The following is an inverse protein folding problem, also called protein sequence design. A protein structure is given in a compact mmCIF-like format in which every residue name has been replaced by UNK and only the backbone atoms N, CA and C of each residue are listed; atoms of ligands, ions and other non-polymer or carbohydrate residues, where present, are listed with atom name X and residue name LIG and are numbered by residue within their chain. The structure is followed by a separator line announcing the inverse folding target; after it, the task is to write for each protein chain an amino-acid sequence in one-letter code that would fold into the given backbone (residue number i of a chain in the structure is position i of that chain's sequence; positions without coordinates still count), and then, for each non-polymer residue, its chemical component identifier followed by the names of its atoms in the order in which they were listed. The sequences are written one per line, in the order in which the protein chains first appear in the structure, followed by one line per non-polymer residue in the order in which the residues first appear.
data_IF_428202544768
#
_entry.id   IF_428202544768
#
_cell.length_a   1.000
_cell.length_b   1.000
_cell.length_c   1.000
_cell.angle_alpha   90.00
_cell.angle_beta   90.00
_cell.angle_gamma   90.00
#
_symmetry.space_group_name_H-M   'P 1'
#
loop_
_entity.id
_entity.type
_entity.pdbx_description
1 polymer ?
#
# COMPACT_ATOMS: atom_id res chain seq x y z
N UNK A 1 -6.76 -31.45 -1.47
CA UNK A 1 -5.29 -31.55 -2.36
C UNK A 1 -5.16 -30.37 -2.68
N UNK A 2 -3.51 -30.53 -3.08
CA UNK A 2 -2.82 -29.51 -3.64
C UNK A 2 -3.28 -29.30 -5.15
N UNK A 3 -4.10 -28.30 -5.53
CA UNK A 3 -4.41 -27.18 -6.50
C UNK A 3 -3.13 -27.43 -7.50
N UNK A 4 -2.99 -27.18 -8.96
CA UNK A 4 -1.92 -27.41 -9.74
C UNK A 4 -1.53 -25.60 -9.59
N UNK A 5 -0.14 -25.15 -9.95
CA UNK A 5 -0.10 -23.92 -10.12
C UNK A 5 -1.11 -22.83 -11.29
N UNK A 6 -1.16 -24.16 -12.32
CA UNK A 6 -2.35 -23.77 -13.73
C UNK A 6 -3.66 -23.26 -12.73
N UNK A 7 -4.27 -24.42 -12.54
CA UNK A 7 -5.83 -23.93 -12.15
C UNK A 7 -5.50 -22.65 -10.89
N UNK A 8 -4.72 -22.56 -10.20
CA UNK A 8 -4.58 -20.91 -9.30
C UNK A 8 -4.82 -19.97 -10.03
N UNK A 9 -3.70 -20.21 -11.09
CA UNK A 9 -3.87 -18.92 -12.29
C UNK A 9 -4.79 -18.93 -13.03
N UNK A 10 -5.43 -19.96 -13.27
CA UNK A 10 -7.00 -20.07 -14.39
C UNK A 10 -7.99 -19.73 -13.47
N UNK A 11 -7.93 -19.62 -11.87
CA UNK A 11 -9.01 -19.36 -11.30
C UNK A 11 -8.88 -17.62 -10.72
N UNK A 12 -7.67 -17.37 -10.65
CA UNK A 12 -7.23 -16.00 -10.22
C UNK A 12 -7.18 -14.98 -11.71
N UNK A 13 -6.86 -15.64 -12.88
CA UNK A 13 -7.84 -14.80 -14.09
C UNK A 13 -8.96 -14.72 -14.49
N UNK A 14 -9.91 -15.98 -13.99
CA UNK A 14 -11.00 -16.02 -13.92
C UNK A 14 -12.31 -15.13 -13.13
N UNK A 15 -11.27 -14.98 -11.83
CA UNK A 15 -11.97 -13.92 -10.77
C UNK A 15 -10.98 -12.14 -11.42
N UNK A 16 -10.37 -12.26 -11.75
CA UNK A 16 -9.72 -11.01 -12.10
C UNK A 16 -10.75 -10.33 -13.50
N UNK A 17 -10.93 -10.71 -14.40
CA UNK A 17 -12.45 -10.46 -15.27
C UNK A 17 -13.84 -9.99 -14.75
N UNK A 18 -13.76 -10.72 -13.45
CA UNK A 18 -14.79 -9.67 -12.92
C UNK A 18 -14.82 -8.72 -11.98
N UNK A 19 -13.68 -7.92 -12.28
CA UNK A 19 -13.40 -7.05 -11.41
C UNK A 19 -12.85 -5.40 -12.31
N UNK A 20 -13.92 -4.56 -12.04
CA UNK A 20 -13.87 -3.47 -12.68
C UNK A 20 -12.40 -2.86 -12.28
N UNK A 21 -11.88 -1.87 -13.09
CA UNK A 21 -10.73 -0.85 -12.90
C UNK A 21 -10.61 0.49 -13.73
N UNK A 22 -12.14 0.87 -13.79
CA UNK A 22 -12.44 1.85 -14.20
C UNK A 22 -12.39 3.26 -14.05
N UNK A 23 -11.88 3.24 -12.66
CA UNK A 23 -11.77 4.35 -11.84
C UNK A 23 -10.36 4.70 -12.02
N UNK A 24 -9.83 4.21 -11.94
CA UNK A 24 -8.32 4.21 -11.86
C UNK A 24 -7.89 4.31 -13.33
N UNK A 25 -8.10 4.00 -14.28
CA UNK A 25 -8.15 4.19 -15.62
C UNK A 25 -8.41 5.60 -16.16
N UNK A 26 -8.79 6.42 -15.25
CA UNK A 26 -8.75 7.82 -15.35
C UNK A 26 -7.88 8.84 -14.77
N UNK A 27 -6.98 7.75 -13.89
CA UNK A 27 -6.07 8.86 -13.26
C UNK A 27 -4.85 8.12 -13.91
N UNK A 28 -4.70 8.19 -14.51
CA UNK A 28 -3.21 7.54 -15.67
C UNK A 28 -1.72 8.37 -15.14
N UNK A 29 -1.88 9.63 -14.77
CA UNK A 29 -1.22 10.05 -14.26
C UNK A 29 -0.19 10.25 -12.60
N UNK A 30 -1.51 8.98 -12.31
CA UNK A 30 -1.24 8.79 -10.53
C UNK A 30 -0.98 7.46 -11.04
N UNK A 31 -0.35 6.34 -11.70
CA UNK A 31 -0.28 4.90 -11.55
C UNK A 31 1.16 4.68 -12.68
N UNK A 32 2.51 4.38 -11.29
CA UNK A 32 3.64 3.83 -12.25
C UNK A 32 3.59 2.97 -13.29
N UNK A 33 2.47 2.06 -13.13
CA UNK A 33 2.53 1.11 -14.60
C UNK A 33 0.81 0.95 -14.57
N UNK A 34 0.51 1.06 -15.88
CA UNK A 34 -0.82 0.99 -16.47
C UNK A 34 -1.65 -0.40 -16.43
N UNK A 35 -0.94 -1.46 -16.71
CA UNK A 35 -1.25 -2.43 -16.06
C UNK A 35 -1.47 -3.22 -14.64
N UNK A 36 -0.55 -2.13 -13.83
CA UNK A 36 -1.12 -2.59 -12.61
C UNK A 36 -1.77 -0.81 -11.58
N UNK A 37 -3.05 -1.84 -11.36
CA UNK A 37 -4.21 -0.40 -10.62
C UNK A 37 -4.84 -1.48 -10.14
N UNK A 38 -5.62 -0.78 -8.90
CA UNK A 38 -6.47 -1.15 -7.73
C UNK A 38 -7.66 -1.67 -8.71
N UNK A 39 -8.43 -2.55 -8.32
CA UNK A 39 -9.90 -2.72 -8.16
C UNK A 39 -10.79 -1.90 -7.77
N UNK A 40 -12.02 -1.22 -8.76
CA UNK A 40 -12.76 -0.27 -7.84
C UNK A 40 -13.55 -0.16 -6.84
N UNK A 41 -13.70 -1.88 -6.59
CA UNK A 41 -14.33 -2.34 -5.36
C UNK A 41 -13.95 -2.33 -3.92
N UNK A 42 -12.56 -2.31 -4.18
CA UNK A 42 -11.27 -2.51 -2.78
C UNK A 42 -10.34 -1.12 -3.01
N UNK A 43 -9.95 -0.83 -3.97
CA UNK A 43 -9.26 0.93 -3.84
C UNK A 43 -9.46 1.50 -2.72
N UNK A 44 -8.07 1.80 -2.15
CA UNK A 44 -8.46 2.86 -1.24
C UNK A 44 -9.03 4.39 -1.47
N UNK A 45 -10.09 5.39 -0.84
CA UNK A 45 -10.24 6.37 -1.37
C UNK A 45 -10.04 7.38 -0.39
N UNK A 46 -9.72 8.38 -0.79
CA UNK A 46 -8.87 9.50 -0.15
C UNK A 46 -10.11 10.40 0.39
N UNK A 47 -10.36 10.89 1.63
CA UNK A 47 -11.90 11.96 2.15
C UNK A 47 -11.19 13.64 1.49
N UNK A 48 -9.56 13.33 2.29
CA UNK A 48 -9.89 15.00 2.40
C UNK A 48 -8.52 15.18 1.25
N UNK A 49 -8.61 14.88 0.14
CA UNK A 49 -7.68 14.69 -0.88
C UNK A 49 -8.08 16.46 -2.04
N UNK A 50 -7.57 16.01 -2.79
CA UNK A 50 -7.92 17.05 -4.15
C UNK A 50 -8.96 16.29 -4.90
N UNK A 51 -8.55 15.33 -5.46
CA UNK A 51 -9.45 13.89 -5.66
C UNK A 51 -9.37 13.02 -4.91
N UNK A 52 -9.57 11.31 -4.88
CA UNK A 52 -10.44 10.83 -4.81
C UNK A 52 -9.51 9.45 -4.54
N UNK A 53 -8.87 9.62 -5.40
CA UNK A 53 -7.53 8.17 -5.79
C UNK A 53 -6.43 7.94 -5.54
N UNK A 54 -6.23 7.08 -4.78
CA UNK A 54 -4.28 7.05 -4.86
C UNK A 54 -4.79 5.27 -5.54
N UNK A 55 -3.66 5.01 -5.93
CA UNK A 55 -3.17 3.75 -6.51
C UNK A 55 -3.12 2.57 -5.45
N UNK A 56 -3.45 2.34 -4.62
CA UNK A 56 -3.61 1.73 -3.05
C UNK A 56 -5.00 0.75 -3.23
N UNK A 57 -4.69 -0.49 -2.74
CA UNK A 57 -5.72 -1.57 -2.47
C UNK A 57 -5.96 -2.03 -1.12
N UNK A 58 -7.11 -1.62 -0.38
CA UNK A 58 -7.03 -2.95 0.73
C UNK A 58 -6.97 -4.27 0.68
N UNK A 59 -6.50 -4.82 1.46
CA UNK A 59 -6.65 -6.39 1.40
C UNK A 59 -7.17 -6.81 3.03
N UNK A 60 -8.25 -7.13 3.06
CA UNK A 60 -8.93 -7.77 4.42
C UNK A 60 -9.37 -9.53 4.36
N UNK A 61 -10.21 -9.90 5.40
CA UNK A 61 -10.41 -11.05 5.69
C UNK A 61 -9.37 -12.10 5.75
N UNK A 62 -8.31 -12.11 5.24
CA UNK A 62 -7.05 -13.16 4.87
C UNK A 62 -6.88 -13.81 6.36
N UNK A 63 -7.25 -13.48 7.30
CA UNK A 63 -7.47 -14.52 8.29
C UNK A 63 -7.86 -13.35 9.77
N UNK A 64 -8.68 -14.16 11.06
CA UNK A 64 -8.95 -13.27 12.05
C UNK A 64 -8.25 -13.13 12.86
N UNK A 65 -6.66 -13.12 12.82
CA UNK A 65 -5.70 -12.47 12.84
C UNK A 65 -4.57 -11.33 12.59
N UNK A 66 -5.14 -11.41 11.00
CA UNK A 66 -4.04 -10.83 10.28
C UNK A 66 -4.69 -9.04 9.93
N UNK A 67 -4.34 -8.34 10.28
CA UNK A 67 -4.57 -6.78 9.93
C UNK A 67 -4.98 -6.61 8.84
N UNK A 68 -6.07 -5.61 9.00
CA UNK A 68 -6.03 -4.82 7.55
C UNK A 68 -4.82 -4.35 7.10
N UNK A 69 -4.63 -4.82 5.76
CA UNK A 69 -3.33 -4.78 4.71
C UNK A 69 -3.88 -3.78 3.33
N UNK A 70 -3.11 -2.75 2.85
CA UNK A 70 -2.94 -1.75 2.25
C UNK A 70 -1.93 -2.05 1.23
N UNK A 71 -1.75 -2.85 -0.09
CA UNK A 71 -0.89 -2.85 -1.15
C UNK A 71 -1.16 -1.52 -1.82
N UNK A 72 -0.52 -0.81 -2.34
CA UNK A 72 -0.01 0.27 -3.37
C UNK A 72 1.30 0.32 -4.13
N UNK A 73 1.34 0.89 -5.18
CA UNK A 73 2.55 1.39 -5.56
C UNK A 73 3.60 2.24 -4.71
N UNK A 74 4.97 2.03 -5.25
CA UNK A 74 5.66 3.21 -4.73
C UNK A 74 5.17 4.47 -5.13
N UNK A 75 4.97 5.51 -4.12
CA UNK A 75 4.77 7.06 -4.78
C UNK A 75 5.44 7.69 -5.92
N UNK A 76 4.86 7.98 -6.87
CA UNK A 76 5.33 9.16 -7.64
C UNK A 76 5.42 10.25 -7.48
N UNK A 77 6.37 10.96 -7.60
CA UNK A 77 6.42 12.43 -7.58
C UNK A 77 5.55 13.34 -7.54
N UNK A 78 4.47 13.65 -7.72
CA UNK A 78 3.12 13.59 -8.46
C UNK A 78 1.95 13.21 -7.28
N UNK A 79 2.30 12.07 -6.36
CA UNK A 79 1.48 11.35 -5.69
C UNK A 79 1.86 11.39 -4.40
N UNK A 80 3.11 11.74 -3.62
CA UNK A 80 3.99 11.68 -2.70
C UNK A 80 2.64 12.23 -1.13
N UNK A 81 2.34 13.40 -1.48
CA UNK A 81 1.39 14.36 -0.42
C UNK A 81 -0.28 12.85 -0.45
N UNK A 82 -0.76 12.33 -1.79
CA UNK A 82 -1.40 11.67 -1.46
C UNK A 82 -1.30 10.26 -0.61
N UNK A 83 0.15 9.91 -0.84
CA UNK A 83 0.26 8.80 0.39
C UNK A 83 0.31 8.78 1.33
N UNK A 84 0.64 10.13 2.22
CA UNK A 84 1.15 10.41 3.59
C UNK A 84 -0.30 10.85 3.82
N UNK A 85 -1.18 11.47 3.07
CA UNK A 85 -2.64 11.56 3.47
C UNK A 85 -3.15 10.58 3.49
N UNK A 86 -3.23 9.41 2.69
CA UNK A 86 -3.74 7.85 2.62
C UNK A 86 -2.92 7.07 4.46
N UNK A 87 -1.59 7.52 4.59
CA UNK A 87 -1.42 6.59 6.17
C UNK A 87 -2.01 7.36 7.03
N UNK A 88 -2.37 8.97 6.72
CA UNK A 88 -3.27 9.44 7.89
C UNK A 88 -4.60 9.36 8.50
N UNK A 89 -5.48 9.18 7.11
CA UNK A 89 -6.64 8.51 6.94
C UNK A 89 -6.70 7.04 7.39
N UNK A 90 -5.92 6.56 7.15
CA UNK A 90 -6.18 4.89 7.56
C UNK A 90 -5.42 4.51 8.60
N UNK A 91 -5.17 5.33 9.50
CA UNK A 91 -4.07 5.20 10.28
C UNK A 91 -2.89 4.05 10.51
N UNK A 92 -2.56 4.10 9.26
CA UNK A 92 -1.49 3.17 9.36
C UNK A 92 -0.08 3.42 10.21
N UNK A 93 0.30 2.20 10.96
CA UNK A 93 1.74 2.41 11.86
C UNK A 93 2.70 1.69 11.36
N UNK A 94 2.37 1.28 10.06
CA UNK A 94 3.48 0.17 9.67
C UNK A 94 4.05 0.36 8.44
N UNK A 95 4.68 0.53 7.97
CA UNK A 95 5.01 0.58 6.24
C UNK A 95 6.20 -0.33 6.40
N UNK A 96 5.64 -1.49 5.39
CA UNK A 96 6.31 -2.05 4.40
C UNK A 96 7.06 -2.04 3.14
N UNK A 97 8.39 -1.90 2.58
CA UNK A 97 8.73 -1.41 1.76
C UNK A 97 9.46 -3.15 1.08
N UNK A 98 8.72 -3.49 0.00
CA UNK A 98 9.23 -4.41 -0.82
C UNK A 98 10.46 -4.04 -2.47
N UNK A 99 11.35 -3.42 -1.91
CA UNK A 99 12.24 -3.10 -3.09
C UNK A 99 13.44 -3.52 -3.07
N UNK A 100 14.08 -3.83 -4.29
CA UNK A 100 15.66 -4.04 -4.90
C UNK A 100 16.13 -2.96 -4.09
N UNK A 101 17.61 -3.60 -3.60
CA UNK A 101 18.96 -2.49 -3.21
C UNK A 101 18.57 -1.65 -4.57
N UNK A 102 18.91 -2.39 -5.81
CA UNK A 102 18.92 -1.16 -6.80
C UNK A 102 17.84 0.16 -7.11
N UNK A 103 16.54 -0.83 -6.84
CA UNK A 103 15.47 0.51 -6.95
C UNK A 103 15.44 1.19 -5.48
N UNK A 104 16.08 0.70 -4.38
CA UNK A 104 16.01 1.92 -3.38
C UNK A 104 16.54 3.36 -3.00
N UNK A 105 17.46 3.32 -4.25
CA UNK A 105 17.81 4.98 -4.67
C UNK A 105 17.04 5.24 -5.46
N UNK A 106 16.19 4.77 -6.05
CA UNK A 106 14.88 5.83 -7.28
C UNK A 106 14.16 6.24 -5.99
N UNK A 107 13.70 5.00 -4.93
CA UNK A 107 12.49 5.91 -3.94
C UNK A 107 13.34 6.89 -2.72
N UNK A 108 14.23 6.75 -3.05
CA UNK A 108 15.14 7.17 -1.35
C UNK A 108 14.71 9.02 -1.45
N UNK A 109 13.97 9.29 -2.54
CA UNK A 109 13.80 11.03 -2.28
C UNK A 109 12.54 11.50 -1.57
N UNK A 110 11.86 10.33 -0.84
CA UNK A 110 11.19 10.28 -0.14
C UNK A 110 10.87 9.59 1.51
N UNK A 111 12.18 8.99 1.61
CA UNK A 111 12.31 8.67 3.02
C UNK A 111 13.53 8.92 3.21
N UNK A 112 13.56 10.20 4.39
CA UNK A 112 14.88 10.22 4.95
C UNK A 112 15.61 9.64 5.50
N UNK A 113 16.41 8.44 4.73
CA UNK A 113 17.66 7.92 5.53
C UNK A 113 17.54 6.49 6.64
N UNK A 114 17.05 5.51 6.01
CA UNK A 114 16.82 4.64 6.59
C UNK A 114 16.16 4.09 7.65
N UNK A 115 16.30 4.98 8.85
CA UNK A 115 14.95 4.10 9.87
C UNK A 115 13.87 5.94 9.71
N UNK A 116 13.38 6.63 8.59
CA UNK A 116 12.79 7.67 8.50
C UNK A 116 11.25 7.65 9.07
N UNK A 117 11.30 8.37 10.54
CA UNK A 117 10.16 8.58 11.09
C UNK A 117 9.44 9.87 9.93
N UNK A 118 8.54 10.30 9.58
CA UNK A 118 7.96 10.85 9.44
C UNK A 118 6.62 11.98 9.81
N UNK A 119 7.20 13.37 10.09
CA UNK A 119 6.62 13.58 11.46
C UNK A 119 5.53 14.94 10.75
N UNK A 120 4.64 14.87 10.03
CA UNK A 120 3.41 15.95 10.22
C UNK A 120 1.74 15.60 10.81
N UNK A 121 1.76 17.01 10.91
CA UNK A 121 0.28 17.63 11.17
C UNK A 121 0.60 18.67 13.00
N UNK A 122 -0.40 19.44 12.78
CA UNK A 122 -0.44 20.04 13.81
C UNK A 122 -0.98 19.72 15.40
N UNK A 123 -0.03 20.02 16.39
CA UNK A 123 -0.40 20.41 17.93
C UNK A 123 -0.68 18.63 18.60
N UNK A 124 -1.10 17.87 17.83
CA UNK A 124 -2.23 16.89 19.13
C UNK A 124 -2.25 15.38 18.64
N UNK A 125 -0.97 14.54 17.42
CA UNK A 125 -1.47 13.43 17.45
C UNK A 125 0.23 12.99 16.46
N UNK A 126 0.82 12.36 17.06
CA UNK A 126 2.34 12.24 16.22
C UNK A 126 2.11 10.48 16.48
N UNK A 127 1.62 9.54 15.06
CA UNK A 127 2.08 8.37 14.89
C UNK A 127 3.39 8.34 14.27
N UNK A 128 4.04 7.45 15.11
CA UNK A 128 5.10 6.84 15.17
C UNK A 128 5.07 5.40 14.23
N UNK A 129 5.12 5.81 12.83
CA UNK A 129 5.11 4.83 11.46
C UNK A 129 6.44 4.28 11.42
N UNK A 130 6.31 3.04 11.57
CA UNK A 130 7.73 2.31 11.96
C UNK A 130 8.10 1.46 10.22
N UNK A 131 9.36 1.81 9.62
CA UNK A 131 9.19 1.36 8.38
C UNK A 131 10.16 0.34 8.56
N UNK A 132 9.60 -0.97 7.45
CA UNK A 132 10.44 -2.13 7.91
C UNK A 132 10.51 -2.50 6.33
N UNK A 133 12.01 -2.27 6.05
CA UNK A 133 12.76 -2.78 4.42
C UNK A 133 12.29 -4.90 4.78
N UNK A 134 11.53 -5.28 4.21
CA UNK A 134 11.96 -6.81 3.79
C UNK A 134 12.92 -7.26 2.67
N UNK A 135 13.35 -7.96 2.74
CA UNK A 135 14.31 -8.45 1.37
C UNK A 135 13.88 -9.83 0.91
N UNK A 136 12.21 -9.31 0.36
CA UNK A 136 11.74 -10.39 -0.53
C UNK A 136 12.57 -10.78 -1.61
N UNK A 137 12.67 -12.07 -1.60
CA UNK A 137 13.01 -12.53 -3.18
C UNK A 137 11.75 -12.51 -3.97
N UNK A 138 11.10 -11.45 -4.63
CA UNK A 138 10.04 -11.06 -5.34
C UNK A 138 10.53 -10.35 -6.72
N UNK A 139 10.88 -11.17 -7.32
CA UNK A 139 11.54 -10.66 -9.04
C UNK A 139 10.48 -9.76 -9.72
N UNK A 140 11.24 -8.46 -9.74
CA UNK A 140 10.22 -7.66 -10.55
C UNK A 140 8.91 -6.42 -9.80
N UNK A 141 8.94 -6.37 -8.51
CA UNK A 141 7.45 -5.71 -8.06
C UNK A 141 8.38 -4.46 -7.03
N UNK A 142 7.30 -3.34 -7.35
CA UNK A 142 7.59 -2.21 -6.61
C UNK A 142 6.97 -1.80 -5.81
N UNK A 143 6.45 -2.71 -5.38
CA UNK A 143 5.35 -2.71 -4.04
C UNK A 143 5.32 -2.22 -3.00
N UNK A 144 4.76 -1.51 -1.84
CA UNK A 144 4.41 -1.19 -0.67
C UNK A 144 3.20 -2.33 0.07
N UNK A 145 3.49 -2.52 0.95
CA UNK A 145 2.32 -2.79 1.99
C UNK A 145 2.49 -2.09 3.05
N UNK A 146 1.74 -1.22 3.33
CA UNK A 146 1.11 -0.81 4.43
C UNK A 146 0.11 -1.64 5.60
N UNK A 147 0.43 -1.80 6.49
CA UNK A 147 -0.09 -2.50 7.46
C UNK A 147 -0.97 -1.86 8.47
N UNK A 148 -1.98 -1.63 8.85
CA UNK A 148 -2.84 -1.15 9.92
C UNK A 148 -2.67 -2.02 11.22
N UNK A 149 -1.75 -1.58 12.01
CA UNK A 149 -1.60 -2.88 13.38
C UNK A 149 -2.48 -1.77 14.20
N UNK A 150 -3.23 -2.03 14.65
CA UNK A 150 -4.06 -1.44 15.89
C UNK A 150 -3.39 -1.66 17.21
N UNK A 151 -2.13 -0.92 17.53
CA UNK A 151 -1.80 -0.48 18.58
C UNK A 151 -2.55 -0.55 19.52
N UNK A 152 -3.56 -1.31 19.88
CA UNK A 152 -4.10 -2.65 21.66
C UNK A 152 -3.32 -1.97 22.58
N UNK A 153 -3.87 -0.53 23.36
CA UNK A 153 -2.87 -0.25 24.62
C UNK A 153 -2.69 -0.97 25.90
N UNK A 154 -1.41 -1.52 25.96
CA UNK A 154 -1.03 -2.77 26.50
C UNK A 154 -0.95 -2.35 28.16
N UNK A 155 -2.32 -2.07 28.69
CA UNK A 155 -2.60 -1.97 30.01
C UNK A 155 -1.59 -3.34 30.82
N UNK A 156 -0.67 -2.72 31.09
CA UNK A 156 0.96 -4.01 31.71
C UNK A 156 1.05 -3.27 33.03
N UNK A 157 -0.13 -3.90 34.12
CA UNK A 157 0.75 -3.56 35.58
C UNK A 157 0.85 -2.27 35.52
#
# INVERSE_FOLDING_TARGET
GTSTLSELQDAQEKDARQLSIAIARCYTMKNRHQDIMPYDRNRVILQLGKDDYINASRIEDLSCYCPTIIATQAPLVGTASDFWLMIYEQKVSLVVMLVSEQEMEKVSWWWHGGVGVALFGSSDLLTLVSCAVFLAQLRHSNLLLCASAELKKYKGI
#
